data_IF_758019203270
#
_entry.id   IF_758019203270
#
_cell.length_a   1.000
_cell.length_b   1.000
_cell.length_c   1.000
_cell.angle_alpha   90.00
_cell.angle_beta   90.00
_cell.angle_gamma   90.00
#
_symmetry.space_group_name_H-M   'P 1'
#
loop_
_entity.id
_entity.type
_entity.pdbx_description
1 polymer ?
#
# COMPACT_ATOMS: atom_id res chain seq x y z
N UNK A 1 0.62 -2.20 -38.88
CA UNK A 1 0.26 -2.85 -38.28
C UNK A 1 0.67 -2.78 -36.66
N UNK A 2 -0.53 -2.00 -36.06
CA UNK A 2 -0.13 -1.67 -34.70
C UNK A 2 -0.16 -3.02 -33.92
N UNK A 3 0.71 -3.67 -33.49
CA UNK A 3 0.90 -4.65 -32.62
C UNK A 3 0.22 -4.64 -31.29
N UNK A 4 -0.96 -5.26 -31.44
CA UNK A 4 -2.11 -5.72 -30.10
C UNK A 4 -1.21 -5.64 -28.70
N UNK A 5 -1.56 -4.78 -28.13
CA UNK A 5 -1.04 -4.56 -26.95
C UNK A 5 -1.21 -5.96 -26.27
N UNK A 6 -0.48 -6.86 -25.43
CA UNK A 6 -0.40 -8.03 -24.93
C UNK A 6 -1.13 -7.75 -23.69
N UNK A 7 -2.17 -7.53 -23.47
CA UNK A 7 -2.71 -7.66 -21.98
C UNK A 7 -2.54 -8.89 -21.11
N UNK A 8 -1.79 -8.59 -19.93
CA UNK A 8 -1.17 -9.62 -19.12
C UNK A 8 -2.28 -9.93 -18.14
N UNK A 9 -3.36 -10.77 -18.10
CA UNK A 9 -4.24 -10.90 -16.95
C UNK A 9 -3.74 -11.85 -15.98
N UNK A 10 -2.97 -11.66 -15.01
CA UNK A 10 -2.44 -12.16 -13.70
C UNK A 10 -3.82 -13.11 -13.01
N UNK A 11 -4.77 -12.05 -12.89
CA UNK A 11 -5.85 -12.59 -12.37
C UNK A 11 -5.97 -14.01 -12.86
N UNK A 12 -6.68 -14.00 -14.03
CA UNK A 12 -7.02 -15.54 -15.16
C UNK A 12 -5.30 -16.31 -15.09
N UNK A 13 -4.59 -16.01 -15.16
CA UNK A 13 -3.27 -16.35 -14.77
C UNK A 13 -3.15 -17.31 -13.54
N UNK A 14 -3.25 -16.14 -12.24
CA UNK A 14 -3.88 -17.12 -11.19
C UNK A 14 -4.62 -18.45 -11.14
N UNK A 15 -5.49 -18.66 -11.64
CA UNK A 15 -6.90 -19.33 -11.24
C UNK A 15 -6.34 -20.78 -12.11
N UNK A 16 -5.61 -20.40 -12.77
CA UNK A 16 -4.66 -21.77 -13.60
C UNK A 16 -3.80 -22.19 -13.25
N UNK A 17 -2.66 -21.66 -12.50
CA UNK A 17 -1.47 -21.59 -11.92
C UNK A 17 -1.48 -22.93 -11.11
N UNK A 18 -0.10 -23.24 -10.87
CA UNK A 18 0.65 -24.11 -10.42
C UNK A 18 0.59 -23.73 -9.11
N UNK A 19 0.26 -24.67 -7.82
CA UNK A 19 0.40 -23.97 -6.12
C UNK A 19 1.76 -23.20 -6.34
N UNK A 20 3.16 -23.56 -6.77
CA UNK A 20 4.04 -23.03 -6.68
C UNK A 20 3.95 -21.94 -7.29
N UNK A 21 3.72 -21.44 -8.38
CA UNK A 21 3.05 -20.49 -9.27
C UNK A 21 2.54 -19.83 -8.76
N UNK A 22 1.43 -19.69 -7.89
CA UNK A 22 0.22 -18.91 -7.70
C UNK A 22 0.97 -17.93 -6.46
N UNK A 23 2.25 -18.21 -5.49
CA UNK A 23 2.50 -17.72 -4.54
C UNK A 23 3.31 -16.52 -5.68
N UNK A 24 3.94 -16.75 -6.75
CA UNK A 24 5.04 -16.48 -7.01
C UNK A 24 4.03 -14.85 -7.69
N UNK A 25 2.82 -15.70 -8.21
CA UNK A 25 2.02 -14.82 -8.96
C UNK A 25 1.30 -13.65 -8.32
N UNK A 26 0.88 -14.31 -6.90
CA UNK A 26 0.09 -13.38 -5.75
C UNK A 26 1.69 -12.15 -5.30
N UNK A 27 2.67 -12.83 -5.21
CA UNK A 27 3.99 -11.95 -5.11
C UNK A 27 3.60 -10.69 -6.07
N UNK A 28 3.76 -10.74 -6.87
CA UNK A 28 3.83 -9.88 -7.83
C UNK A 28 2.73 -8.80 -8.50
N UNK A 29 1.39 -9.41 -8.02
CA UNK A 29 0.16 -8.82 -8.18
C UNK A 29 0.68 -7.79 -6.86
N UNK A 30 0.95 -8.25 -5.46
CA UNK A 30 1.09 -7.44 -4.64
C UNK A 30 2.11 -6.13 -5.20
N UNK A 31 3.17 -6.62 -4.96
CA UNK A 31 4.15 -5.92 -5.62
C UNK A 31 3.58 -5.01 -6.64
N UNK A 32 3.03 -4.89 -7.94
CA UNK A 32 2.72 -3.55 -8.58
C UNK A 32 1.87 -3.41 -8.18
N UNK A 33 0.91 -3.40 -7.63
CA UNK A 33 -0.68 -2.78 -6.68
C UNK A 33 0.02 -1.79 -5.81
N UNK A 34 0.91 -2.21 -4.74
CA UNK A 34 1.58 -1.33 -4.19
C UNK A 34 2.15 0.06 -4.59
N UNK A 35 2.86 0.01 -6.44
CA UNK A 35 3.14 1.38 -6.77
C UNK A 35 1.97 2.20 -6.62
N UNK A 36 0.42 1.86 -6.65
CA UNK A 36 -1.04 2.93 -6.69
C UNK A 36 -0.88 3.74 -5.51
N UNK A 37 0.48 3.23 -4.49
CA UNK A 37 0.12 4.07 -3.37
C UNK A 37 0.98 5.36 -3.46
N UNK A 38 1.82 5.72 -4.59
CA UNK A 38 2.24 6.92 -4.85
C UNK A 38 2.27 7.44 -6.00
N UNK A 39 1.51 6.70 -6.44
CA UNK A 39 0.60 6.85 -7.97
C UNK A 39 1.36 6.53 -9.20
N UNK A 40 2.06 5.36 -9.25
CA UNK A 40 2.95 4.99 -9.83
C UNK A 40 2.53 3.87 -10.62
N UNK A 41 2.95 3.65 -12.19
CA UNK A 41 2.28 2.40 -13.03
C UNK A 41 3.95 1.96 -13.24
N UNK A 42 3.63 0.45 -13.45
CA UNK A 42 4.29 -0.43 -14.07
C UNK A 42 4.65 -0.37 -15.98
N UNK A 43 5.33 -0.72 -16.46
CA UNK A 43 5.79 -0.69 -17.18
C UNK A 43 4.94 -2.08 -18.25
N UNK A 44 5.08 -2.40 -19.49
CA UNK A 44 4.80 -3.32 -20.02
C UNK A 44 6.23 -4.20 -20.27
N UNK A 45 6.88 -3.67 -20.04
CA UNK A 45 8.28 -4.55 -20.08
C UNK A 45 8.85 -4.97 -18.60
N UNK A 46 8.32 -4.61 -17.44
CA UNK A 46 8.40 -5.56 -16.55
C UNK A 46 7.34 -6.13 -16.48
N UNK A 47 6.01 -6.20 -17.05
CA UNK A 47 5.12 -7.54 -17.16
C UNK A 47 5.44 -8.60 -17.75
N UNK A 48 5.83 -8.15 -18.32
CA UNK A 48 6.48 -9.50 -19.31
C UNK A 48 7.87 -9.99 -18.49
N UNK A 49 8.53 -9.64 -18.37
CA UNK A 49 9.86 -10.21 -17.05
C UNK A 49 9.15 -10.81 -15.88
N UNK A 50 7.73 -10.05 -15.36
CA UNK A 50 7.17 -10.76 -13.81
C UNK A 50 6.28 -12.27 -14.45
N UNK A 51 6.09 -12.53 -15.67
CA UNK A 51 5.66 -13.69 -16.36
C UNK A 51 6.66 -14.59 -16.21
N UNK A 52 8.16 -14.66 -16.87
CA UNK A 52 9.08 -15.14 -17.15
C UNK A 52 9.73 -15.92 -15.39
N UNK A 53 9.65 -15.25 -14.41
CA UNK A 53 10.04 -15.47 -13.32
C UNK A 53 8.94 -15.78 -13.00
N UNK A 54 7.56 -16.33 -12.98
CA UNK A 54 6.53 -17.06 -12.25
C UNK A 54 6.39 -18.33 -13.68
N UNK A 55 6.82 -18.51 -14.10
CA UNK A 55 6.81 -19.90 -14.70
C UNK A 55 8.11 -20.42 -14.43
N UNK A 56 8.91 -19.66 -14.35
CA UNK A 56 10.59 -20.46 -13.48
C UNK A 56 11.51 -20.46 -14.95
N UNK A 57 11.28 -19.52 -16.13
CA UNK A 57 12.12 -19.21 -16.77
C UNK A 57 13.53 -18.11 -16.49
N UNK A 58 13.33 -17.63 -15.71
CA UNK A 58 14.27 -16.74 -15.14
C UNK A 58 14.16 -16.80 -13.22
N UNK A 59 14.77 -17.02 -12.47
CA UNK A 59 14.94 -15.78 -11.41
C UNK A 59 14.67 -14.43 -10.67
N UNK A 60 14.68 -14.38 -9.54
CA UNK A 60 14.25 -13.09 -9.22
C UNK A 60 15.47 -12.10 -9.09
N UNK A 61 16.82 -12.54 -9.37
CA UNK A 61 17.93 -11.80 -9.25
C UNK A 61 17.95 -11.53 -10.88
N UNK A 62 17.50 -12.75 -12.12
CA UNK A 62 17.85 -12.33 -13.39
C UNK A 62 17.28 -11.17 -13.78
N UNK A 63 15.14 -11.10 -13.54
CA UNK A 63 14.93 -10.52 -13.62
C UNK A 63 15.00 -8.88 -12.82
N UNK A 64 15.14 -8.62 -11.67
CA UNK A 64 16.31 -7.54 -11.69
C UNK A 64 17.34 -6.93 -12.56
N UNK A 65 17.84 -8.03 -12.69
CA UNK A 65 18.98 -7.46 -13.67
C UNK A 65 19.07 -7.05 -15.27
N UNK A 66 18.03 -7.98 -15.95
CA UNK A 66 17.03 -7.18 -17.26
C UNK A 66 16.12 -6.22 -16.76
N UNK A 67 15.37 -5.62 -15.62
CA UNK A 67 15.40 -4.01 -15.65
C UNK A 67 16.25 -3.13 -15.52
N UNK A 68 17.45 -3.30 -14.45
CA UNK A 68 18.35 -2.70 -15.02
C UNK A 68 19.13 -2.66 -16.00
N UNK A 69 19.02 -3.40 -16.92
CA UNK A 69 19.74 -3.87 -17.57
C UNK A 69 19.00 -2.48 -19.33
N UNK A 70 17.59 -2.47 -18.91
CA UNK A 70 16.69 -2.13 -20.01
C UNK A 70 16.93 -0.58 -19.36
N UNK A 71 16.65 -0.42 -18.33
CA UNK A 71 16.76 1.17 -18.26
C UNK A 71 17.94 1.96 -18.22
N UNK A 72 19.15 0.96 -18.46
CA UNK A 72 20.51 1.25 -18.69
C UNK A 72 20.83 1.64 -20.39
N UNK A 73 19.73 0.79 -21.19
CA UNK A 73 19.77 0.87 -22.57
C UNK A 73 19.29 2.31 -23.01
N UNK A 74 19.91 2.72 -24.29
CA UNK A 74 19.00 3.77 -24.89
C UNK A 74 17.78 3.89 -24.95
N UNK A 75 16.67 2.71 -25.36
CA UNK A 75 15.39 2.48 -25.29
C UNK A 75 14.64 2.58 -23.94
N UNK A 76 15.17 2.79 -22.89
CA UNK A 76 14.46 2.82 -21.69
C UNK A 76 15.08 4.36 -21.08
N UNK A 77 16.04 5.34 -21.65
CA UNK A 77 15.87 6.21 -21.26
C UNK A 77 15.00 7.40 -22.05
N UNK A 78 14.17 6.84 -23.08
CA UNK A 78 13.14 7.53 -23.68
C UNK A 78 12.07 7.65 -23.06
N UNK A 79 11.63 6.42 -21.80
CA UNK A 79 10.34 6.47 -20.89
C UNK A 79 10.80 7.32 -19.88
N UNK A 80 11.72 7.54 -19.46
CA UNK A 80 12.32 7.77 -18.33
C UNK A 80 12.08 9.10 -18.10
N UNK A 81 11.58 10.06 -18.94
CA UNK A 81 11.54 11.83 -18.60
C UNK A 81 10.56 11.95 -17.81
N UNK A 82 9.06 11.51 -17.81
CA UNK A 82 8.44 12.16 -16.90
C UNK A 82 7.44 11.18 -16.19
N UNK A 83 7.54 10.18 -15.72
CA UNK A 83 6.67 9.33 -14.84
C UNK A 83 7.11 8.45 -14.20
N UNK A 84 8.35 8.27 -13.58
CA UNK A 84 8.90 7.45 -12.57
C UNK A 84 8.84 6.01 -12.69
N UNK A 85 8.65 5.08 -13.94
CA UNK A 85 8.45 4.01 -14.13
C UNK A 85 9.65 3.33 -13.80
N UNK A 86 11.00 3.42 -14.06
CA UNK A 86 11.83 3.10 -13.44
C UNK A 86 11.98 2.56 -11.86
N UNK A 87 11.50 4.09 -11.31
CA UNK A 87 11.02 3.44 -9.86
C UNK A 87 9.96 2.54 -9.82
N UNK A 88 9.08 2.45 -10.09
CA UNK A 88 8.23 1.47 -10.05
C UNK A 88 7.69 -0.09 -10.42
N UNK A 89 8.84 -0.08 -11.54
CA UNK A 89 9.80 -1.18 -12.10
C UNK A 89 11.07 -2.01 -11.34
N UNK A 90 11.64 -1.03 -10.90
CA UNK A 90 12.87 -1.75 -9.94
C UNK A 90 12.23 -1.96 -8.08
N UNK A 91 11.26 -1.34 -7.37
CA UNK A 91 10.20 -1.47 -6.67
C UNK A 91 9.82 -2.51 -6.67
N UNK A 92 8.76 -2.95 -7.34
CA UNK A 92 8.11 -3.79 -8.01
C UNK A 92 9.06 -5.40 -7.99
N UNK A 93 9.67 -5.12 -8.37
CA UNK A 93 10.73 -6.57 -8.08
C UNK A 93 11.80 -6.57 -6.89
N UNK A 94 11.74 -5.81 -6.41
CA UNK A 94 12.47 -5.96 -5.47
C UNK A 94 11.15 -5.87 -3.73
N UNK A 95 10.10 -5.64 -3.92
CA UNK A 95 8.85 -6.06 -3.12
C UNK A 95 8.02 -7.75 -3.46
N UNK A 96 8.66 -8.11 -4.55
CA UNK A 96 8.22 -9.71 -5.13
C UNK A 96 9.46 -10.48 -4.52
N UNK A 97 10.54 -10.12 -4.58
CA UNK A 97 11.70 -10.56 -3.80
C UNK A 97 11.82 -10.83 -2.17
N UNK A 98 11.35 -9.27 -1.75
CA UNK A 98 10.70 -9.53 -0.45
C UNK A 98 9.84 -10.52 0.20
N UNK A 99 8.50 -10.47 -0.56
CA UNK A 99 7.87 -10.95 -0.15
C UNK A 99 7.81 -12.51 -0.57
N UNK A 100 8.80 -13.25 -0.95
CA UNK A 100 8.99 -14.55 -1.44
C UNK A 100 10.20 -15.11 -0.42
N UNK A 101 10.81 -14.08 0.41
CA UNK A 101 11.60 -14.46 1.25
C UNK A 101 10.86 -15.16 2.29
N UNK A 102 11.21 -15.88 3.22
CA UNK A 102 10.83 -16.75 4.15
C UNK A 102 11.38 -15.87 5.38
N UNK A 103 11.97 -15.77 5.39
CA UNK A 103 13.24 -15.09 7.04
C UNK A 103 12.47 -13.33 7.14
N UNK A 104 12.42 -13.54 8.50
CA UNK A 104 12.02 -12.05 8.60
C UNK A 104 12.30 -12.14 10.57
N UNK A 105 12.81 -11.10 10.77
CA UNK A 105 13.54 -10.31 11.98
C UNK A 105 12.16 -8.94 12.58
N UNK A 106 11.30 -8.85 13.63
CA UNK A 106 10.59 -8.12 14.09
C UNK A 106 11.49 -7.22 14.55
N UNK A 107 11.83 -6.19 14.35
CA UNK A 107 13.04 -5.35 14.77
C UNK A 107 12.91 -3.76 13.88
N UNK A 108 13.49 -2.67 14.42
CA UNK A 108 13.61 -1.55 13.73
C UNK A 108 14.61 -1.60 12.62
N UNK A 109 15.70 -2.62 13.23
CA UNK A 109 16.45 -2.69 11.89
C UNK A 109 16.09 -3.66 10.79
N UNK A 110 15.01 -4.07 10.76
CA UNK A 110 14.53 -4.63 9.82
C UNK A 110 13.62 -4.29 8.69
N UNK A 111 12.73 -2.92 9.30
CA UNK A 111 11.93 -2.05 8.61
C UNK A 111 13.00 -1.03 7.88
N UNK A 112 14.07 -0.35 8.50
CA UNK A 112 15.13 0.02 7.81
C UNK A 112 15.72 -0.79 6.58
N UNK A 113 16.06 -2.00 6.68
CA UNK A 113 16.44 -2.76 5.76
C UNK A 113 15.57 -3.03 4.95
N UNK A 114 14.74 -3.05 5.18
CA UNK A 114 13.18 -3.16 3.81
C UNK A 114 13.45 -2.03 3.20
N UNK A 115 13.16 -0.87 3.86
CA UNK A 115 13.22 0.12 3.11
C UNK A 115 14.69 0.79 2.08
N UNK A 116 15.75 -0.10 2.51
CA UNK A 116 16.97 0.04 2.08
C UNK A 116 17.25 -0.54 0.69
N UNK A 117 16.64 -2.10 0.72
CA UNK A 117 15.92 -2.59 -0.28
C UNK A 117 15.20 -2.31 -1.27
N UNK A 118 14.53 -1.72 -0.91
CA UNK A 118 13.18 -1.31 -1.66
C UNK A 118 13.59 -0.24 -2.51
N UNK A 119 14.58 1.03 -2.01
CA UNK A 119 14.82 2.26 -2.64
C UNK A 119 16.25 2.24 -2.77
N UNK A 120 17.19 1.10 -2.67
CA UNK A 120 18.26 1.48 -3.20
C UNK A 120 18.88 2.36 -4.80
N UNK A 121 19.97 2.96 -4.69
CA UNK A 121 19.98 3.45 -5.97
C UNK A 121 18.49 4.26 -6.67
N UNK A 122 17.72 4.44 -5.75
CA UNK A 122 16.20 5.14 -6.26
C UNK A 122 16.56 6.33 -5.49
N UNK A 123 16.34 6.48 -4.16
CA UNK A 123 16.31 7.67 -3.02
C UNK A 123 17.91 7.13 -2.51
N UNK A 124 18.30 8.95 -2.58
CA UNK A 124 19.52 8.74 -1.90
C UNK A 124 19.70 8.66 -0.46
N UNK A 125 18.69 8.53 0.19
CA UNK A 125 18.64 8.11 1.92
C UNK A 125 18.33 6.91 2.06
N UNK A 126 17.95 5.81 0.74
CA UNK A 126 17.92 4.77 0.73
C UNK A 126 18.22 3.93 2.25
N UNK A 127 17.19 3.36 3.05
CA UNK A 127 17.18 2.79 4.60
C UNK A 127 17.50 4.05 5.59
N UNK A 128 17.72 5.38 5.65
CA UNK A 128 18.17 6.02 6.57
C UNK A 128 17.04 7.02 7.19
N UNK A 129 17.25 6.71 8.18
CA UNK A 129 15.80 7.87 9.14
C UNK A 129 15.98 9.07 8.90
N UNK A 130 15.11 10.09 8.45
CA UNK A 130 14.99 11.15 8.36
C UNK A 130 15.48 12.37 9.57
N UNK A 131 15.90 13.15 9.41
CA UNK A 131 17.04 14.13 10.44
C UNK A 131 15.79 15.40 10.32
N UNK A 132 14.78 15.74 9.48
CA UNK A 132 14.08 16.36 9.35
C UNK A 132 12.33 16.60 10.04
N UNK A 133 11.76 17.41 10.36
CA UNK A 133 10.37 17.35 10.13
C UNK A 133 9.65 17.52 8.91
N UNK A 134 8.56 16.78 8.56
CA UNK A 134 8.16 16.49 7.47
C UNK A 134 6.41 16.89 7.45
N UNK A 135 5.36 17.24 6.25
CA UNK A 135 4.95 17.59 5.68
C UNK A 135 4.28 17.04 4.99
N UNK A 136 2.89 16.43 4.04
CA UNK A 136 2.45 15.18 2.95
C UNK A 136 1.38 16.00 2.98
N UNK A 137 0.65 16.51 2.10
CA UNK A 137 -0.77 16.40 0.85
C UNK A 137 -1.42 15.52 0.99
N UNK A 138 -2.59 15.12 2.01
CA UNK A 138 -3.00 13.97 1.91
C UNK A 138 -4.23 14.23 1.06
N UNK A 139 -4.66 13.24 0.02
CA UNK A 139 -5.93 13.47 -0.72
C UNK A 139 -7.30 13.50 0.19
N UNK A 140 -7.05 12.31 1.05
CA UNK A 140 -8.01 12.03 2.16
C UNK A 140 -8.61 13.28 3.25
N UNK A 141 -7.50 14.39 3.54
CA UNK A 141 -7.56 15.58 4.31
C UNK A 141 -7.43 16.41 3.36
N UNK A 142 -8.45 16.39 2.39
CA UNK A 142 -8.13 17.56 1.00
C UNK A 142 -7.48 18.74 1.40
N UNK A 143 -6.03 17.75 1.14
CA UNK A 143 -4.47 18.49 1.30
C UNK A 143 -3.74 18.92 2.53
N UNK A 144 -5.08 18.70 3.84
CA UNK A 144 -4.15 18.62 5.10
C UNK A 144 -3.26 17.40 5.55
N UNK A 145 -2.28 18.03 6.12
CA UNK A 145 -1.19 16.71 7.16
C UNK A 145 -1.61 15.85 8.01
N UNK A 146 -1.11 14.67 8.15
CA UNK A 146 -0.93 13.90 9.44
C UNK A 146 -0.01 14.65 10.24
N UNK A 147 0.08 14.54 11.69
CA UNK A 147 1.19 14.78 12.21
C UNK A 147 2.11 13.78 12.60
N UNK A 148 3.25 13.28 12.11
CA UNK A 148 4.26 12.61 11.93
C UNK A 148 5.37 12.91 13.04
N UNK A 149 5.67 11.56 13.76
CA UNK A 149 6.90 11.57 14.50
C UNK A 149 7.79 12.76 14.22
N UNK A 150 8.33 13.46 15.53
CA UNK A 150 9.32 14.17 15.45
C UNK A 150 10.65 13.61 14.83
N UNK A 151 11.56 14.26 14.11
CA UNK A 151 13.09 13.89 13.44
C UNK A 151 13.67 13.16 14.80
N UNK A 152 13.66 13.50 15.51
CA UNK A 152 14.81 13.51 16.60
C UNK A 152 13.89 13.11 17.60
N UNK A 153 13.09 12.12 17.69
CA UNK A 153 12.06 11.18 18.55
C UNK A 153 11.69 9.20 17.73
N UNK A 154 12.01 9.64 16.18
CA UNK A 154 11.78 8.45 15.33
C UNK A 154 12.47 7.47 16.20
N UNK A 155 13.83 7.01 16.37
CA UNK A 155 14.62 5.77 16.71
C UNK A 155 13.77 5.17 17.74
N UNK A 156 14.12 6.28 19.31
CA UNK A 156 12.89 5.77 20.30
C UNK A 156 11.52 5.16 20.04
N UNK A 157 10.84 6.09 19.43
CA UNK A 157 9.54 6.14 19.03
C UNK A 157 9.22 4.68 18.44
N UNK A 158 9.85 4.13 17.15
CA UNK A 158 10.49 2.91 16.98
C UNK A 158 10.55 1.89 17.70
N UNK A 159 11.52 2.05 18.48
CA UNK A 159 12.31 0.95 19.61
C UNK A 159 10.73 0.50 20.42
N UNK A 160 10.14 1.95 21.09
CA UNK A 160 9.49 1.45 21.85
C UNK A 160 8.00 0.89 21.25
N UNK A 161 7.41 1.42 20.54
CA UNK A 161 6.31 0.87 20.00
C UNK A 161 6.73 -0.84 19.08
N UNK A 162 7.86 -1.03 18.61
CA UNK A 162 8.08 -2.74 18.36
C UNK A 162 8.65 -3.10 19.78
N UNK A 163 8.76 -2.70 20.81
CA UNK A 163 9.22 -3.08 22.16
C UNK A 163 7.54 -3.78 22.60
N UNK A 164 6.77 -2.60 22.25
CA UNK A 164 5.36 -2.72 23.10
C UNK A 164 4.85 -3.79 22.18
N UNK A 165 5.04 -3.99 21.17
CA UNK A 165 4.27 -4.99 20.11
C UNK A 165 5.14 -6.91 20.57
N UNK A 166 5.95 -6.67 20.73
CA UNK A 166 6.92 -8.11 20.77
C UNK A 166 6.14 -8.33 21.91
N UNK A 167 6.42 -7.87 23.23
CA UNK A 167 6.27 -7.83 24.54
C UNK A 167 4.09 -8.41 24.18
N UNK A 168 3.52 -7.91 23.66
CA UNK A 168 2.11 -8.06 23.52
C UNK A 168 1.83 -9.59 23.42
N UNK A 169 0.92 -10.54 23.89
CA UNK A 169 0.42 -11.40 23.96
C UNK A 169 -0.94 -11.46 23.07
N UNK A 170 -1.15 -12.48 22.11
CA UNK A 170 -2.09 -12.78 21.22
C UNK A 170 -2.93 -14.14 22.03
N UNK A 171 -2.63 -14.57 23.26
CA UNK A 171 -2.79 -16.01 23.62
C UNK A 171 -4.47 -15.08 24.15
N UNK A 172 -5.41 -16.19 24.29
CA UNK A 172 -6.83 -16.11 24.69
C UNK A 172 -7.39 -14.37 24.21
N UNK A 173 -7.25 -13.93 22.86
CA UNK A 173 -7.56 -13.04 22.01
C UNK A 173 -8.65 -13.41 21.20
N UNK A 174 -10.13 -13.32 21.39
CA UNK A 174 -10.70 -13.43 19.83
C UNK A 174 -10.01 -12.99 18.56
N UNK A 175 -10.58 -13.23 17.36
CA UNK A 175 -10.36 -12.41 16.17
C UNK A 175 -10.08 -11.46 15.86
N UNK A 176 -11.19 -10.44 16.34
CA UNK A 176 -11.68 -9.29 16.11
C UNK A 176 -10.71 -8.39 17.03
N UNK A 177 -10.57 -9.00 18.32
CA UNK A 177 -9.60 -8.16 19.35
C UNK A 177 -8.60 -8.18 18.56
N UNK A 178 -7.17 -9.20 17.95
CA UNK A 178 -6.53 -9.19 17.46
C UNK A 178 -6.32 -8.26 15.95
N UNK A 179 -7.26 -8.36 15.13
CA UNK A 179 -7.60 -7.35 14.15
C UNK A 179 -7.07 -5.77 14.63
N UNK A 180 -8.36 -5.54 15.54
CA UNK A 180 -8.05 -4.44 16.17
C UNK A 180 -6.80 -4.03 16.57
N UNK A 181 -6.28 -4.81 16.89
CA UNK A 181 -4.82 -4.44 17.81
C UNK A 181 -3.58 -4.75 16.46
N UNK A 182 -3.52 -5.22 15.86
CA UNK A 182 -3.12 -5.14 14.83
C UNK A 182 -3.22 -4.11 13.90
N UNK A 183 -4.22 -3.74 13.42
CA UNK A 183 -4.69 -2.60 12.89
C UNK A 183 -3.85 -1.24 13.31
N UNK A 184 -4.32 -0.95 14.53
CA UNK A 184 -3.88 -0.11 15.22
C UNK A 184 -2.20 0.22 15.58
N UNK A 185 -1.46 -1.47 15.46
CA UNK A 185 -0.01 -1.32 15.55
C UNK A 185 0.49 -1.09 14.11
N UNK A 186 -0.22 -0.82 13.37
CA UNK A 186 -0.12 -0.67 11.83
C UNK A 186 0.11 0.63 11.93
N UNK A 187 -1.22 0.98 11.99
CA UNK A 187 -1.30 2.85 12.36
C UNK A 187 -0.25 3.18 12.79
N UNK A 188 0.07 2.99 13.80
CA UNK A 188 1.32 3.78 14.67
C UNK A 188 2.09 3.62 13.79
N UNK A 189 2.90 2.35 13.32
CA UNK A 189 4.27 2.48 12.85
C UNK A 189 3.93 3.15 11.77
N UNK A 190 2.98 3.20 11.11
CA UNK A 190 3.43 4.45 9.42
C UNK A 190 3.18 5.50 10.00
N UNK A 191 2.63 6.06 11.32
CA UNK A 191 2.39 7.59 11.60
C UNK A 191 4.09 7.93 11.74
N UNK A 192 5.00 7.20 12.70
CA UNK A 192 6.17 7.45 12.78
C UNK A 192 7.04 7.96 11.46
N UNK A 193 5.80 7.82 10.70
CA UNK A 193 7.24 8.37 8.98
C UNK A 193 8.58 8.07 8.65
N UNK A 194 9.32 7.48 9.45
CA UNK A 194 10.41 7.33 9.44
C UNK A 194 11.41 7.84 8.64
N UNK A 195 10.84 7.40 7.23
CA UNK A 195 11.79 8.11 5.93
C UNK A 195 11.23 9.04 5.30
N UNK A 196 11.87 10.11 4.53
CA UNK A 196 11.94 11.22 3.89
C UNK A 196 10.29 10.64 2.50
N UNK A 197 10.90 9.62 1.88
CA UNK A 197 9.97 8.23 0.94
C UNK A 197 9.59 7.19 1.00
N UNK A 198 8.50 6.51 0.78
CA UNK A 198 8.55 5.66 0.45
C UNK A 198 7.91 4.58 1.57
N UNK A 199 7.13 5.31 2.60
CA UNK A 199 6.92 4.88 4.05
C UNK A 199 5.93 3.79 3.97
N UNK A 200 4.50 4.24 3.04
CA UNK A 200 3.48 3.70 3.15
C UNK A 200 3.85 1.68 2.23
N UNK A 201 4.87 2.04 1.36
CA UNK A 201 5.29 0.70 0.82
C UNK A 201 6.19 -0.56 1.69
N UNK A 202 7.08 0.48 2.36
CA UNK A 202 7.82 -0.41 3.60
C UNK A 202 6.94 -1.15 4.61
N UNK A 203 5.80 0.20 5.05
CA UNK A 203 4.94 -0.40 6.22
C UNK A 203 3.99 -1.60 5.25
N UNK A 204 3.86 -2.07 4.50
CA UNK A 204 3.25 -2.72 3.55
C UNK A 204 3.73 -4.02 3.42
N UNK A 205 4.68 -3.92 3.05
CA UNK A 205 5.92 -5.04 2.56
C UNK A 205 6.25 -5.81 4.04
N UNK A 206 6.40 -4.95 5.35
CA UNK A 206 7.09 -5.25 7.13
C UNK A 206 5.75 -6.24 7.36
N UNK A 207 4.50 -5.41 7.38
CA UNK A 207 2.98 -6.22 7.99
C UNK A 207 2.88 -7.45 7.31
N UNK A 208 2.93 -7.49 5.78
CA UNK A 208 2.60 -8.73 5.23
C UNK A 208 3.44 -9.80 5.48
N UNK A 209 5.04 -9.65 6.14
CA UNK A 209 6.01 -10.33 6.53
C UNK A 209 5.92 -10.77 7.85
N UNK A 210 5.42 -9.73 8.85
CA UNK A 210 5.13 -9.86 10.09
C UNK A 210 3.63 -10.59 10.11
N UNK A 211 2.85 -10.54 10.28
CA UNK A 211 1.22 -11.48 9.97
C UNK A 211 1.67 -12.82 9.86
N UNK A 212 2.26 -12.84 8.30
CA UNK A 212 2.75 -14.52 7.86
C UNK A 212 3.36 -15.09 9.43
N UNK A 213 4.42 -14.20 10.25
CA UNK A 213 5.24 -15.16 11.46
C UNK A 213 3.37 -15.18 12.61
N UNK A 214 2.97 -14.46 12.71
CA UNK A 214 1.64 -14.84 13.56
C UNK A 214 0.80 -15.70 13.04
N UNK A 215 1.17 -16.43 11.69
CA UNK A 215 0.33 -17.75 11.05
C UNK A 215 -0.66 -17.13 10.36
N UNK A 216 -0.77 -15.78 10.26
CA UNK A 216 -1.94 -15.53 9.11
C UNK A 216 -1.67 -16.07 7.83
N UNK A 217 -2.41 -16.78 7.36
CA UNK A 217 -2.64 -16.47 5.90
C UNK A 217 -2.78 -15.59 4.71
N UNK A 218 -1.60 -14.62 4.74
CA UNK A 218 -2.20 -12.98 3.75
C UNK A 218 -2.16 -13.29 2.82
N UNK A 219 -3.60 -13.13 1.90
CA UNK A 219 -4.09 -12.89 1.01
C UNK A 219 -3.70 -11.61 0.18
N UNK A 220 -2.71 -11.43 -0.77
CA UNK A 220 -1.89 -9.99 -1.29
C UNK A 220 -2.96 -9.45 -2.24
N UNK A 221 -4.25 -10.36 -2.75
CA UNK A 221 -5.07 -9.48 -3.78
C UNK A 221 -5.52 -8.38 -3.34
N UNK A 222 -5.61 -8.15 -1.82
CA UNK A 222 -6.18 -6.73 -0.96
C UNK A 222 -5.28 -5.63 -1.69
N UNK A 223 -3.77 -5.77 -1.06
CA UNK A 223 -3.03 -4.78 -1.30
C UNK A 223 -3.04 -4.83 -3.03
N UNK A 224 -3.32 -5.35 -4.20
CA UNK A 224 -2.72 -5.63 -5.38
C UNK A 224 -3.69 -4.42 -5.79
N UNK A 225 -5.16 -4.78 -5.13
CA UNK A 225 -6.42 -3.81 -5.40
C UNK A 225 -7.00 -2.65 -5.12
N UNK A 226 -6.61 -2.80 -3.85
CA UNK A 226 -6.57 -1.96 -2.92
C UNK A 226 -5.58 -1.06 -1.89
N UNK A 227 -4.20 -1.49 -2.46
CA UNK A 227 -3.16 0.14 -2.32
C UNK A 227 -3.81 1.30 -1.79
N UNK A 228 -4.18 2.14 -2.46
CA UNK A 228 -4.57 3.22 -2.17
C UNK A 228 -5.25 3.70 -1.22
N UNK A 229 -6.39 2.51 -1.17
CA UNK A 229 -7.52 2.10 0.24
C UNK A 229 -6.77 2.42 1.47
N UNK A 230 -5.75 1.62 1.34
CA UNK A 230 -4.49 1.14 2.52
C UNK A 230 -3.99 2.49 2.91
N UNK A 231 -3.31 3.29 1.91
CA UNK A 231 -2.62 4.01 2.54
C UNK A 231 -4.02 5.40 2.65
N UNK A 232 -4.87 5.61 2.34
CA UNK A 232 -5.52 6.96 2.33
C UNK A 232 -6.85 5.77 3.82
N UNK A 233 -6.83 5.07 4.26
CA UNK A 233 -7.02 4.13 5.68
C UNK A 233 -6.13 4.85 6.72
N UNK A 234 -4.95 4.61 6.41
CA UNK A 234 -3.76 4.69 7.69
C UNK A 234 -3.88 6.06 7.24
N UNK A 235 -4.08 6.79 6.39
CA UNK A 235 -4.05 8.46 7.05
C UNK A 235 -5.47 8.84 7.79
N UNK A 236 -6.57 8.37 7.63
CA UNK A 236 -7.83 8.50 8.57
C UNK A 236 -6.96 7.89 10.01
N UNK A 237 -6.39 6.76 10.12
CA UNK A 237 -6.41 6.66 11.47
C UNK A 237 -5.88 7.21 12.24
N UNK A 238 -5.10 7.85 11.52
CA UNK A 238 -3.61 8.80 12.32
C UNK A 238 -4.13 10.75 11.89
N UNK A 239 -5.26 10.89 12.01
CA UNK A 239 -6.06 12.50 11.37
C UNK A 239 -6.99 12.74 12.65
N UNK A 240 -6.88 13.81 13.55
CA UNK A 240 -7.75 14.17 14.12
C UNK A 240 -7.99 16.03 13.88
N UNK A 241 -9.55 16.66 13.10
CA UNK A 241 -9.21 18.17 13.75
C UNK A 241 -11.08 18.15 13.48
N UNK A 242 -10.96 18.32 15.70
CA UNK A 242 -12.09 18.67 16.81
C UNK A 242 -12.73 19.69 16.14
N UNK A 243 -12.25 20.53 15.87
CA UNK A 243 -12.95 21.99 15.56
C UNK A 243 -13.84 22.11 13.96
N UNK A 244 -13.20 21.40 13.38
CA UNK A 244 -14.43 20.66 11.98
C UNK A 244 -15.00 19.31 12.29
N UNK A 245 -15.49 18.88 13.79
CA UNK A 245 -15.85 17.65 13.55
C UNK A 245 -15.03 16.39 13.18
N UNK A 246 -13.52 16.16 12.93
CA UNK A 246 -13.48 15.24 12.74
C UNK A 246 -12.22 14.64 13.53
N UNK A 247 -12.24 13.08 13.30
CA UNK A 247 -12.00 12.07 14.78
C UNK A 247 -11.07 11.27 13.80
N UNK A 248 -9.94 10.82 14.20
CA UNK A 248 -9.00 10.05 14.08
C UNK A 248 -10.31 8.17 14.09
N UNK A 249 -10.01 7.28 13.16
CA UNK A 249 -10.56 6.09 13.46
C UNK A 249 -9.70 5.13 12.83
N UNK A 250 -9.78 3.73 12.82
CA UNK A 250 -9.01 2.43 12.16
C UNK A 250 -10.36 1.91 11.60
N UNK A 251 -11.64 2.38 11.49
CA UNK A 251 -12.30 1.34 11.17
C UNK A 251 -12.21 1.21 9.47
N UNK A 252 -11.57 2.14 8.59
CA UNK A 252 -11.27 1.66 7.41
C UNK A 252 -10.59 1.20 6.97
N UNK A 253 -9.16 1.15 8.27
CA UNK A 253 -8.30 0.30 8.22
C UNK A 253 -8.21 -1.06 8.62
N UNK A 254 -9.43 -1.21 9.56
CA UNK A 254 -9.89 -2.89 10.19
C UNK A 254 -10.76 -3.27 8.58
N UNK A 255 -11.67 -2.32 8.44
CA UNK A 255 -12.16 -3.41 6.83
C UNK A 255 -11.23 -4.10 5.82
N UNK A 256 -9.68 -2.98 5.44
CA UNK A 256 -8.73 -3.55 4.65
C UNK A 256 -8.41 -4.93 5.22
N UNK A 257 -7.92 -4.95 6.96
CA UNK A 257 -7.55 -6.17 7.56
C UNK A 257 -8.27 -7.44 7.50
N UNK A 258 -9.66 -7.28 7.77
CA UNK A 258 -10.55 -8.21 7.51
C UNK A 258 -10.66 -8.60 6.16
N UNK A 259 -10.53 -8.03 5.56
CA UNK A 259 -10.86 -8.73 4.03
C UNK A 259 -9.47 -9.24 3.29
N UNK A 260 -8.24 -8.91 4.34
CA UNK A 260 -7.14 -9.31 3.74
C UNK A 260 -6.84 -10.68 4.57
N UNK A 261 -7.12 -11.15 5.96
CA UNK A 261 -6.85 -11.86 6.70
C UNK A 261 -8.34 -13.20 7.21
N UNK A 262 -9.15 -12.63 6.84
CA UNK A 262 -10.46 -13.40 6.90
C UNK A 262 -11.45 -13.55 5.44
N UNK A 263 -10.70 -13.23 4.60
CA UNK A 263 -11.67 -12.72 3.05
C UNK A 263 -12.83 -12.37 3.52
N UNK A 264 -13.11 -11.18 4.13
CA UNK A 264 -14.68 -10.67 4.68
C UNK A 264 -14.53 -10.24 2.96
N UNK A 265 -15.79 -9.66 2.42
CA UNK A 265 -16.29 -8.33 1.42
C UNK A 265 -17.00 -7.69 2.35
N UNK A 266 -15.71 -6.27 2.00
CA UNK A 266 -15.84 -4.93 2.34
C UNK A 266 -15.74 -4.09 1.30
N UNK A 267 -16.61 -3.07 1.41
CA UNK A 267 -16.99 -1.87 0.20
C UNK A 267 -15.77 -0.94 0.31
N UNK A 268 -14.21 -1.11 -0.58
CA UNK A 268 -13.24 -0.63 -0.07
C UNK A 268 -12.85 0.70 -0.70
N UNK A 269 -13.84 1.57 -1.04
CA UNK A 269 -14.20 3.41 -2.07
C UNK A 269 -13.34 4.37 -1.07
N UNK A 270 -12.24 4.72 -2.21
CA UNK A 270 -11.79 6.09 -1.25
C UNK A 270 -12.55 6.77 -0.94
N UNK A 271 -13.63 7.44 -1.54
CA UNK A 271 -14.13 8.35 -1.92
C UNK A 271 -14.69 8.46 -0.17
N UNK A 272 -15.40 7.58 0.49
CA UNK A 272 -15.69 7.76 1.74
C UNK A 272 -14.69 8.33 3.04
N UNK A 273 -13.65 7.89 2.52
CA UNK A 273 -12.53 8.64 3.86
C UNK A 273 -12.22 9.88 3.58
N UNK A 274 -12.76 11.01 2.10
CA UNK A 274 -12.71 11.98 2.27
C UNK A 274 -12.84 12.62 3.79
N UNK A 275 -12.52 13.84 3.98
CA UNK A 275 -13.09 14.86 5.02
C UNK A 275 -14.34 15.35 4.89
N UNK A 276 -14.24 15.87 3.48
CA UNK A 276 -15.42 16.72 3.14
C UNK A 276 -16.77 15.30 2.37
N UNK A 277 -16.55 14.13 2.55
CA UNK A 277 -17.58 13.39 1.77
C UNK A 277 -19.05 13.40 2.29
N UNK A 278 -19.24 13.40 3.54
CA UNK A 278 -20.54 13.40 4.54
C UNK A 278 -21.45 14.75 3.97
N UNK A 279 -20.29 16.53 3.31
CA UNK A 279 -21.06 17.47 3.11
C UNK A 279 -21.20 17.10 1.44
N UNK A 280 -20.51 16.54 0.57
CA UNK A 280 -20.96 16.57 -0.72
C UNK A 280 -22.00 15.36 -0.95
N UNK A 281 -22.20 14.05 0.15
CA UNK A 281 -23.81 13.85 0.08
C UNK A 281 -24.61 14.34 0.58
N UNK A 282 -24.57 14.88 1.52
CA UNK A 282 -25.92 15.77 1.79
C UNK A 282 -26.40 16.72 1.07
N UNK A 283 -25.15 17.97 0.08
CA UNK A 283 -25.38 18.86 -0.94
C UNK A 283 -26.09 17.83 -2.47
N UNK A 284 -25.77 16.54 -2.34
CA UNK A 284 -26.67 15.81 -3.69
C UNK A 284 -27.81 15.44 -3.35
N UNK A 285 -28.14 15.26 -1.86
CA UNK A 285 -29.52 14.49 -1.37
C UNK A 285 -29.90 15.59 -1.71
N UNK A 286 -29.72 16.89 -1.08
CA UNK A 286 -30.66 17.98 -1.49
C UNK A 286 -31.22 18.83 -2.79
N UNK A 287 -29.88 18.19 -3.53
CA UNK A 287 -30.12 18.64 -5.05
C UNK A 287 -31.26 17.59 -5.37
N UNK A 288 -31.26 16.53 -5.41
CA UNK A 288 -32.03 15.52 -5.89
C UNK A 288 -33.22 15.56 -5.42
N UNK A 289 -33.66 15.96 -3.69
CA UNK A 289 -34.96 16.66 -3.49
C UNK A 289 -35.64 17.17 -4.01
N UNK A 290 -34.95 18.88 -4.25
CA UNK A 290 -35.31 20.04 -4.81
C UNK A 290 -35.33 19.57 -6.42
N UNK A 291 -35.03 18.55 -7.24
CA UNK A 291 -35.31 18.62 -8.62
C UNK A 291 -37.04 17.89 -8.92
N UNK A 292 -36.58 17.10 -7.80
CA UNK A 292 -37.76 15.87 -7.46
C UNK A 292 -39.10 16.90 -6.90
N UNK A 293 -39.15 17.37 -6.11
CA UNK A 293 -40.33 18.25 -5.78
C UNK A 293 -40.41 19.58 -7.04
N UNK A 294 -39.91 20.23 -7.69
CA UNK A 294 -39.59 20.85 -9.08
C UNK A 294 -40.21 20.37 -10.70
N UNK A 295 -40.14 18.61 -10.54
CA UNK A 295 -40.49 17.87 -11.60
C UNK A 295 -41.92 17.73 -11.15
N UNK A 296 -42.88 17.66 -9.56
CA UNK A 296 -43.69 17.23 -9.62
C UNK A 296 -44.48 18.43 -9.60
N UNK A 297 -44.36 19.85 -9.63
CA UNK A 297 -44.97 20.87 -9.60
C UNK A 297 -45.17 21.13 -10.99
N UNK A 298 -44.06 20.57 -11.87
CA UNK A 298 -43.84 21.09 -13.38
C UNK A 298 -45.38 20.45 -14.13
N UNK A 299 -45.54 19.35 -13.64
CA UNK A 299 -47.02 17.79 -13.78
C UNK A 299 -47.97 18.59 -13.38
N UNK A 300 -48.42 19.50 -12.56
CA UNK A 300 -49.39 19.89 -12.22
C UNK A 300 -49.88 21.05 -12.96
N UNK A 301 -49.21 21.07 -13.84
CA UNK A 301 -49.88 22.52 -14.80
C UNK A 301 -50.25 22.08 -16.15
#
# INVERSE_FOLDING_TARGET
MKEKQKYIDFEAYERVAEPHKRERVSAWRTAIGLQDVDGLRVSDYLKEIAVKHIEGDITIDEAKQLIDSYYKSASGRKVIEDDRTEEADKVAARITELIEEKTFSFTPAQLISIHRRLFDGIYKLAGRIRDYNITKNEWALGGKTVYYASADTISDTLNYDMGQEREFSYANMNIDEAIRHLTRFCANLWQVHAFCEGNTRTTAVFMIKYLRTLGFNVVNDVFAENSWYFRNALVRANYSDLTNGITETTEYLERFFRSMLLGEEHDLRNRIMHVDWNKVEDETISQSANHEVQSAKAGEE
#
